data_IF_622700910709
#
_entry.id   IF_622700910709
#
_cell.length_a   1.000
_cell.length_b   1.000
_cell.length_c   1.000
_cell.angle_alpha   90.00
_cell.angle_beta   90.00
_cell.angle_gamma   90.00
#
_symmetry.space_group_name_H-M   'P 1'
#
loop_
_entity.id
_entity.type
_entity.pdbx_description
1 polymer ?
#
# COMPACT_ATOMS: atom_id res chain seq x y z
N UNK A 1 -0.47 -22.44 -8.73
CA UNK A 1 -0.36 -21.73 -7.72
C UNK A 1 -1.72 -20.85 -8.69
N UNK A 2 -3.04 -20.98 -7.66
CA UNK A 2 -3.77 -20.08 -7.92
C UNK A 2 -3.60 -18.45 -8.47
N UNK A 3 -3.63 -18.71 -10.25
CA UNK A 3 -3.26 -16.65 -10.85
C UNK A 3 -4.57 -16.02 -10.84
N UNK A 4 -5.96 -16.56 -10.80
CA UNK A 4 -6.95 -15.88 -10.67
C UNK A 4 -6.74 -13.94 -10.34
N UNK A 5 -5.89 -13.72 -9.48
CA UNK A 5 -5.57 -12.67 -8.93
C UNK A 5 -5.19 -12.03 -9.63
N UNK A 6 -3.83 -13.15 -10.27
CA UNK A 6 -2.81 -12.11 -11.44
C UNK A 6 -3.14 -11.74 -12.97
N UNK A 7 -4.16 -12.63 -13.08
CA UNK A 7 -5.12 -12.23 -14.11
C UNK A 7 -5.96 -11.62 -14.51
N UNK A 8 -7.16 -11.33 -13.04
CA UNK A 8 -7.78 -9.85 -13.44
C UNK A 8 -6.95 -8.63 -13.06
N UNK A 9 -5.66 -8.67 -12.39
CA UNK A 9 -4.62 -7.41 -12.53
C UNK A 9 -4.65 -7.01 -13.94
N UNK A 10 -4.44 -8.00 -14.21
CA UNK A 10 -4.23 -8.02 -16.20
C UNK A 10 -5.58 -8.08 -17.19
N UNK A 11 -6.46 -7.32 -16.37
CA UNK A 11 -7.97 -7.44 -17.33
C UNK A 11 -8.06 -8.72 -18.43
N UNK A 12 -7.64 -10.20 -17.20
CA UNK A 12 -8.16 -10.74 -18.40
C UNK A 12 -9.20 -11.39 -17.62
N UNK A 13 -9.66 -12.63 -18.80
CA UNK A 13 -11.03 -13.45 -17.99
C UNK A 13 -10.71 -14.11 -17.29
N UNK A 14 -11.53 -14.46 -15.95
CA UNK A 14 -11.74 -15.26 -14.63
C UNK A 14 -12.82 -16.05 -14.40
N UNK A 15 -12.56 -16.80 -13.68
CA UNK A 15 -13.99 -17.83 -13.74
C UNK A 15 -14.56 -17.24 -12.76
N UNK A 16 -13.92 -16.62 -11.88
CA UNK A 16 -14.70 -16.28 -10.20
C UNK A 16 -13.62 -14.93 -10.16
N UNK A 17 -14.52 -13.67 -9.49
CA UNK A 17 -13.71 -12.43 -9.05
C UNK A 17 -12.95 -12.93 -7.76
N UNK A 18 -11.41 -12.35 -7.86
CA UNK A 18 -10.52 -12.80 -6.50
C UNK A 18 -10.69 -11.72 -5.64
N UNK A 19 -10.22 -12.28 -4.20
CA UNK A 19 -10.78 -11.90 -3.28
C UNK A 19 -9.67 -11.52 -2.17
N UNK A 20 -8.64 -10.49 -1.77
CA UNK A 20 -8.34 -10.53 -0.49
C UNK A 20 -9.06 -9.23 -0.02
N UNK A 21 -8.26 -8.96 1.60
CA UNK A 21 -8.59 -8.32 2.59
C UNK A 21 -8.07 -6.99 2.82
N UNK A 22 -7.50 -6.27 2.21
CA UNK A 22 -6.56 -5.41 3.25
C UNK A 22 -6.66 -5.55 4.96
N UNK A 23 -5.35 -5.66 5.45
CA UNK A 23 -4.74 -6.25 7.13
C UNK A 23 -5.79 -7.53 7.28
N UNK A 24 -5.48 -8.12 6.14
CA UNK A 24 -6.26 -9.58 6.79
C UNK A 24 -5.27 -10.40 7.70
N UNK A 25 -3.72 -9.76 7.70
CA UNK A 25 -3.20 -10.13 8.60
C UNK A 25 -3.35 -9.77 10.02
N UNK A 26 -4.09 -9.80 10.82
CA UNK A 26 -4.20 -8.33 11.98
C UNK A 26 -4.98 -8.92 12.81
N UNK A 27 -5.63 -7.58 14.09
CA UNK A 27 -5.85 -7.85 14.97
C UNK A 27 -7.47 -8.35 15.83
N UNK A 28 -7.96 -8.68 14.68
CA UNK A 28 -9.40 -9.50 14.75
C UNK A 28 -8.74 -10.88 14.55
N UNK A 29 -7.99 -11.82 14.16
CA UNK A 29 -7.36 -12.83 14.23
C UNK A 29 -7.15 -13.31 15.77
N UNK A 30 -7.45 -14.39 16.50
CA UNK A 30 -6.98 -14.93 17.92
C UNK A 30 -5.28 -15.55 17.60
N UNK A 31 -4.93 -15.65 16.31
CA UNK A 31 -3.91 -16.39 15.85
C UNK A 31 -2.53 -15.63 16.08
N UNK A 32 -3.25 -13.97 15.30
CA UNK A 32 -2.27 -12.89 15.17
C UNK A 32 -1.71 -12.61 16.68
N UNK A 33 -3.03 -12.23 17.34
CA UNK A 33 -2.89 -11.88 19.06
C UNK A 33 -2.12 -12.67 19.28
N UNK A 34 -2.05 -13.90 19.50
CA UNK A 34 -1.26 -14.89 20.06
C UNK A 34 0.64 -14.51 19.83
N UNK A 35 0.77 -14.09 18.73
CA UNK A 35 2.06 -13.88 18.09
C UNK A 35 2.75 -12.67 18.58
N UNK A 36 1.47 -11.61 18.32
CA UNK A 36 1.37 -10.11 18.74
C UNK A 36 1.84 -10.06 20.23
N UNK A 37 1.19 -10.93 21.18
CA UNK A 37 1.48 -10.88 22.35
C UNK A 37 2.97 -11.17 23.11
N UNK A 38 4.15 -11.72 22.24
CA UNK A 38 5.21 -12.86 22.44
C UNK A 38 5.97 -11.25 22.09
N UNK A 39 5.99 -10.28 20.93
CA UNK A 39 7.06 -9.55 20.69
C UNK A 39 5.90 -8.28 20.27
N UNK A 40 6.76 -6.89 20.33
CA UNK A 40 6.38 -5.93 19.83
C UNK A 40 6.73 -5.43 17.94
N UNK A 41 5.26 -4.73 17.93
CA UNK A 41 5.05 -4.44 16.52
C UNK A 41 6.52 -4.43 15.60
N UNK A 42 7.33 -3.76 15.76
CA UNK A 42 8.80 -3.73 15.00
C UNK A 42 9.30 -4.83 14.93
N UNK A 43 9.28 -5.54 16.14
CA UNK A 43 10.20 -6.92 16.25
C UNK A 43 9.59 -7.71 15.68
N UNK A 44 7.99 -7.91 15.68
CA UNK A 44 7.42 -8.41 14.81
C UNK A 44 7.61 -8.83 13.16
N UNK A 45 7.75 -6.82 12.80
CA UNK A 45 8.30 -6.82 11.28
C UNK A 45 9.60 -7.08 10.93
N UNK A 46 10.23 -7.31 11.60
CA UNK A 46 11.96 -7.59 11.30
C UNK A 46 12.61 -8.88 11.90
N UNK A 47 11.88 -9.93 12.30
CA UNK A 47 11.63 -11.41 12.39
C UNK A 47 10.85 -11.87 11.08
N UNK A 48 11.78 -12.61 10.34
CA UNK A 48 11.41 -13.01 9.09
C UNK A 48 10.23 -14.21 8.92
N UNK A 49 10.62 -15.26 9.89
CA UNK A 49 10.07 -16.37 10.30
C UNK A 49 7.94 -15.89 11.02
N UNK A 50 8.59 -15.01 12.00
CA UNK A 50 7.20 -14.67 12.56
C UNK A 50 6.62 -13.17 11.51
N UNK A 51 6.83 -12.52 10.59
CA UNK A 51 6.14 -12.17 9.49
C UNK A 51 5.57 -12.79 8.42
N UNK A 52 6.27 -14.14 8.69
CA UNK A 52 6.11 -14.95 7.46
C UNK A 52 4.53 -15.77 7.79
N UNK A 53 5.15 -16.05 9.28
CA UNK A 53 3.85 -17.13 9.78
C UNK A 53 2.61 -15.81 10.03
N UNK A 54 2.57 -14.90 10.42
CA UNK A 54 1.17 -13.62 10.13
C UNK A 54 0.63 -13.45 8.94
N UNK A 55 2.06 -13.35 8.14
CA UNK A 55 1.12 -13.34 6.39
C UNK A 55 0.45 -14.40 6.15
N UNK A 56 0.88 -15.88 6.52
CA UNK A 56 0.15 -17.33 6.04
C UNK A 56 -1.32 -17.27 6.42
N UNK A 57 -1.30 -16.73 8.05
CA UNK A 57 -2.67 -16.82 8.66
C UNK A 57 -4.12 -16.72 8.40
N UNK A 58 -4.37 -15.82 7.20
CA UNK A 58 -5.10 -15.77 6.34
C UNK A 58 -5.76 -15.98 5.07
N UNK A 59 -4.52 -16.38 4.49
CA UNK A 59 -4.90 -17.61 3.14
C UNK A 59 -4.88 -18.47 3.95
N UNK A 60 -4.86 -19.12 5.45
CA UNK A 60 -5.30 -20.58 5.62
C UNK A 60 -6.44 -20.73 6.25
N UNK A 61 -7.17 -19.07 6.82
CA UNK A 61 -8.33 -19.13 7.67
C UNK A 61 -9.29 -18.90 6.74
N UNK A 62 -8.93 -18.17 5.33
CA UNK A 62 -10.02 -17.22 5.05
C UNK A 62 -10.04 -17.87 3.60
N UNK A 63 -9.02 -18.28 2.97
CA UNK A 63 -8.83 -18.85 1.96
C UNK A 63 -9.34 -17.60 0.71
N UNK A 64 -8.21 -16.58 1.26
CA UNK A 64 -8.39 -15.22 0.60
C UNK A 64 -7.28 -15.69 -1.25
N UNK A 65 -7.62 -15.29 -2.03
CA UNK A 65 -6.74 -15.50 -3.39
C UNK A 65 -5.39 -14.40 -3.83
N UNK A 66 -5.32 -13.62 -2.43
CA UNK A 66 -3.72 -13.38 -2.41
C UNK A 66 -3.19 -13.25 -1.33
N UNK A 67 -2.15 -13.78 -0.62
CA UNK A 67 -1.12 -12.93 0.39
C UNK A 67 -0.39 -11.65 0.55
N UNK A 68 -0.82 -10.68 0.86
CA UNK A 68 -0.40 -9.61 1.30
C UNK A 68 0.93 -9.45 2.50
N UNK A 69 2.36 -9.23 1.84
CA UNK A 69 3.42 -8.78 2.84
C UNK A 69 3.08 -8.47 4.28
N UNK A 70 3.43 -9.08 5.19
CA UNK A 70 3.03 -8.43 6.48
C UNK A 70 4.59 -7.35 7.35
N UNK A 71 4.16 -6.58 7.03
CA UNK A 71 5.43 -5.55 6.82
C UNK A 71 4.39 -4.13 7.61
N UNK A 72 5.29 -3.04 7.72
CA UNK A 72 4.60 -0.91 7.82
C UNK A 72 5.29 -0.57 6.55
N UNK A 73 4.30 0.08 6.20
CA UNK A 73 4.78 0.91 5.02
C UNK A 73 5.88 2.12 5.38
N UNK A 74 6.21 2.91 7.02
CA UNK A 74 7.39 3.49 7.63
C UNK A 74 8.31 2.84 7.70
N UNK A 75 8.69 1.39 7.24
CA UNK A 75 10.27 0.60 7.37
C UNK A 75 11.31 1.22 6.73
N UNK A 76 11.39 1.30 5.19
CA UNK A 76 12.17 2.35 4.70
C UNK A 76 12.27 3.69 5.13
N UNK A 77 11.48 4.49 5.91
CA UNK A 77 11.76 5.61 6.40
C UNK A 77 12.97 5.68 7.71
N UNK A 78 13.01 4.51 8.23
CA UNK A 78 13.80 4.26 9.40
C UNK A 78 15.69 4.14 8.89
N UNK A 79 15.62 3.81 7.08
CA UNK A 79 16.76 3.46 6.28
C UNK A 79 17.02 4.35 6.25
N UNK A 80 15.78 5.52 6.05
CA UNK A 80 16.20 7.02 5.13
C UNK A 80 16.76 7.85 5.86
N UNK A 81 16.77 7.53 7.66
CA UNK A 81 17.47 8.70 8.80
C UNK A 81 16.18 8.48 9.48
N UNK A 82 15.12 8.09 9.37
CA UNK A 82 14.28 8.90 10.39
C UNK A 82 14.14 7.61 11.60
N UNK A 83 13.86 8.74 12.90
CA UNK A 83 14.02 7.94 14.38
C UNK A 83 12.57 7.27 14.10
N UNK A 84 12.03 6.20 13.63
CA UNK A 84 10.31 5.35 13.93
C UNK A 84 10.43 4.65 15.10
N UNK A 85 9.35 5.00 15.83
CA UNK A 85 8.60 4.17 16.86
C UNK A 85 7.22 3.71 16.82
N UNK A 86 6.77 3.21 17.16
CA UNK A 86 5.54 2.58 17.41
C UNK A 86 5.02 2.54 19.10
N UNK A 87 3.80 3.57 19.58
CA UNK A 87 3.62 3.69 20.27
C UNK A 87 2.53 3.62 20.89
N UNK A 88 2.13 2.08 22.00
CA UNK A 88 0.68 1.33 22.15
C UNK A 88 -0.84 2.57 22.19
N UNK A 89 -1.93 2.39 21.53
CA UNK A 89 -2.61 3.36 21.16
C UNK A 89 -2.26 4.93 20.72
N UNK A 90 -1.05 5.36 19.91
CA UNK A 90 -0.35 6.67 19.38
C UNK A 90 -0.90 6.14 18.41
N UNK A 91 -0.02 5.15 17.73
CA UNK A 91 0.34 4.61 16.25
C UNK A 91 1.66 5.12 15.53
N UNK A 92 2.25 5.25 15.18
CA UNK A 92 4.08 5.60 14.53
C UNK A 92 4.00 7.29 15.35
N UNK A 93 5.30 7.52 15.67
CA UNK A 93 6.09 8.62 15.53
C UNK A 93 7.18 8.85 14.73
N UNK A 94 7.48 9.62 13.96
CA UNK A 94 8.89 9.77 13.71
C UNK A 94 9.97 10.97 14.04
N UNK A 95 10.66 10.74 15.12
CA UNK A 95 11.36 11.97 15.57
C UNK A 95 12.68 12.18 14.56
N UNK A 96 12.97 13.48 14.40
CA UNK A 96 13.46 14.98 13.24
C UNK A 96 12.57 15.08 12.28
N UNK A 97 11.19 15.56 11.98
CA UNK A 97 10.59 16.09 11.17
C UNK A 97 10.95 16.39 10.31
N UNK A 98 11.01 16.60 9.05
CA UNK A 98 11.50 17.40 8.02
C UNK A 98 10.68 18.85 7.80
N UNK A 99 11.07 20.04 7.69
CA UNK A 99 10.82 21.42 8.01
C UNK A 99 11.45 21.79 7.05
N UNK A 100 12.84 21.75 6.76
CA UNK A 100 13.52 22.58 5.56
C UNK A 100 14.71 21.63 4.88
N UNK A 101 15.27 22.32 4.37
CA UNK A 101 15.77 21.41 3.13
C UNK A 101 17.39 20.96 4.08
N UNK A 102 17.94 21.73 5.37
CA UNK A 102 18.80 20.93 5.53
C UNK A 102 18.44 19.70 6.00
N UNK A 103 17.33 19.23 6.51
CA UNK A 103 16.71 18.31 7.05
C UNK A 103 16.15 16.92 5.79
N UNK A 104 16.00 17.80 4.57
CA UNK A 104 16.03 16.90 3.46
C UNK A 104 17.51 16.42 3.07
N UNK A 105 18.58 17.12 2.95
CA UNK A 105 19.67 17.32 3.06
C UNK A 105 20.42 15.81 3.80
N UNK A 106 20.28 15.67 5.34
CA UNK A 106 20.48 14.69 6.41
C UNK A 106 19.95 13.32 5.54
N UNK A 107 18.61 12.65 4.94
CA UNK A 107 18.20 11.59 4.46
C UNK A 107 18.94 10.93 3.85
N UNK A 108 18.99 9.76 3.99
CA UNK A 108 19.64 9.17 2.66
C UNK A 108 18.44 8.14 1.78
N UNK A 109 19.28 7.78 0.37
CA UNK A 109 18.49 6.64 -0.45
C UNK A 109 19.32 5.10 0.14
N UNK A 110 18.63 4.29 1.25
CA UNK A 110 19.01 3.33 1.62
C UNK A 110 18.90 2.33 0.10
N UNK A 111 19.79 1.08 0.33
CA UNK A 111 19.88 0.10 -0.35
C UNK A 111 19.73 -0.98 0.48
N UNK A 112 18.02 -1.76 -0.28
CA UNK A 112 17.51 -2.30 0.18
C UNK A 112 17.87 -3.36 0.63
N UNK A 113 18.73 -4.41 0.13
CA UNK A 113 19.82 -5.13 0.48
C UNK A 113 20.26 -5.47 1.76
N UNK A 114 20.91 -4.09 2.38
CA UNK A 114 21.71 -3.63 3.20
C UNK A 114 20.96 -3.00 4.66
N UNK A 115 19.70 -2.34 4.21
CA UNK A 115 18.85 -1.70 4.93
C UNK A 115 17.72 -2.50 5.52
N UNK A 116 17.31 -2.98 4.64
CA UNK A 116 15.95 -4.18 5.12
C UNK A 116 15.91 -5.47 4.78
N UNK A 117 16.76 -6.24 4.95
CA UNK A 117 17.37 -7.70 4.52
C UNK A 117 16.15 -8.44 4.94
N UNK A 118 15.78 -8.38 6.47
CA UNK A 118 14.65 -9.32 7.07
C UNK A 118 13.26 -8.60 6.00
N UNK A 119 12.73 -7.80 5.43
CA UNK A 119 12.06 -8.13 4.59
C UNK A 119 11.76 -8.77 3.24
N UNK A 120 12.82 -8.48 2.47
CA UNK A 120 13.47 -9.88 1.36
C UNK A 120 13.61 -11.03 2.05
N UNK A 121 14.15 -11.17 3.19
CA UNK A 121 14.33 -12.80 3.34
C UNK A 121 12.36 -13.19 4.05
N UNK A 122 11.76 -12.77 4.93
CA UNK A 122 9.62 -13.16 4.62
C UNK A 122 9.70 -13.36 3.52
N UNK A 123 9.69 -12.25 2.12
CA UNK A 123 9.30 -12.56 1.49
C UNK A 123 9.59 -13.90 0.24
N UNK A 124 10.91 -14.14 0.48
CA UNK A 124 11.73 -15.44 0.23
C UNK A 124 11.32 -16.82 0.75
N UNK A 125 10.87 -16.95 1.99
CA UNK A 125 9.92 -17.25 3.01
C UNK A 125 9.02 -17.41 2.60
N UNK A 126 7.95 -16.65 1.92
CA UNK A 126 6.34 -16.49 1.74
C UNK A 126 6.83 -16.95 0.48
N UNK A 127 7.39 -16.87 -0.44
CA UNK A 127 7.62 -17.59 -1.60
C UNK A 127 7.68 -18.92 -1.99
N UNK A 128 8.48 -19.85 -1.11
CA UNK A 128 8.42 -20.93 -0.66
C UNK A 128 7.20 -21.85 -0.19
N UNK A 129 6.48 -20.72 1.00
CA UNK A 129 5.40 -21.58 1.71
C UNK A 129 4.16 -21.39 0.78
N UNK A 130 3.95 -20.15 -0.14
CA UNK A 130 2.59 -20.00 -0.91
C UNK A 130 3.15 -20.81 -1.96
N UNK A 131 3.99 -21.61 -2.89
CA UNK A 131 4.23 -22.09 -3.82
C UNK A 131 2.72 -22.87 -4.06
N UNK A 132 2.42 -23.57 -5.25
CA UNK A 132 1.38 -23.57 -5.33
C UNK A 132 -0.03 -23.25 -5.15
N UNK A 133 -0.18 -22.60 -4.09
CA UNK A 133 -1.33 -22.01 -3.23
C UNK A 133 -1.63 -20.55 -3.96
N UNK A 134 -1.28 -19.59 -3.81
CA UNK A 134 -1.74 -18.34 -3.93
C UNK A 134 -0.64 -16.99 -3.86
N UNK A 135 -0.70 -15.88 -5.31
CA UNK A 135 0.51 -14.74 -5.23
C UNK A 135 0.31 -14.30 -3.76
N UNK A 136 1.60 -13.88 -3.70
CA UNK A 136 2.43 -12.76 -2.59
C UNK A 136 2.13 -11.35 -3.15
N UNK A 137 1.41 -10.81 -2.59
CA UNK A 137 1.73 -8.73 -2.81
C UNK A 137 3.14 -8.30 -2.56
N UNK A 138 3.61 -7.26 -2.84
CA UNK A 138 4.61 -6.48 -1.98
C UNK A 138 4.01 -5.11 -1.90
N UNK A 139 4.19 -4.50 -1.43
CA UNK A 139 4.14 -3.25 -1.11
C UNK A 139 5.32 -1.86 -0.60
N UNK A 140 4.63 -1.12 -0.57
CA UNK A 140 5.33 0.54 0.08
C UNK A 140 4.16 1.34 0.33
N UNK A 141 4.57 2.79 1.12
CA UNK A 141 3.56 3.56 1.21
C UNK A 141 3.93 4.53 0.01
N UNK A 142 2.75 5.07 -0.66
CA UNK A 142 3.11 5.89 -1.79
C UNK A 142 3.96 7.60 -1.36
N UNK A 143 4.70 8.41 -2.58
CA UNK A 143 5.92 9.12 -1.90
C UNK A 143 5.27 10.37 -1.02
N UNK A 144 3.82 10.51 -1.77
CA UNK A 144 3.49 11.86 -0.99
C UNK A 144 2.50 11.18 0.86
N UNK A 145 2.18 10.02 0.81
CA UNK A 145 1.75 9.71 2.34
C UNK A 145 2.94 9.40 2.78
N UNK A 146 4.28 8.80 2.17
CA UNK A 146 5.50 9.00 3.39
C UNK A 146 5.91 10.38 4.08
N UNK A 147 6.19 11.28 3.01
CA UNK A 147 6.64 12.28 2.91
C UNK A 147 5.55 13.18 4.14
N UNK A 148 4.46 12.97 4.35
CA UNK A 148 3.57 13.55 5.25
C UNK A 148 3.75 13.02 6.54
N UNK A 149 4.19 11.48 6.43
CA UNK A 149 4.29 11.01 7.82
C UNK A 149 5.86 11.60 8.14
N UNK A 150 6.28 11.88 7.25
CA UNK A 150 7.92 12.69 7.47
C UNK A 150 8.05 14.18 8.22
N UNK A 151 7.23 14.45 7.45
CA UNK A 151 6.95 16.48 7.63
C UNK A 151 5.87 16.67 9.04
N UNK A 152 4.98 15.60 9.29
CA UNK A 152 4.26 15.72 10.72
C UNK A 152 4.52 14.81 11.55
N UNK A 153 5.67 13.74 11.61
CA UNK A 153 6.37 13.22 12.41
C UNK A 153 5.41 12.29 12.83
N UNK A 154 3.96 11.46 12.10
CA UNK A 154 3.37 10.62 12.83
C UNK A 154 2.00 11.48 12.04
N UNK A 155 0.74 10.28 12.72
CA UNK A 155 -0.57 10.46 11.91
C UNK A 155 -1.12 12.05 11.84
N UNK A 156 -1.84 12.54 11.65
CA UNK A 156 -2.39 13.87 11.86
C UNK A 156 -3.75 14.19 11.15
N UNK A 157 -4.93 14.89 11.73
CA UNK A 157 -5.88 14.79 11.10
C UNK A 157 -6.07 15.89 9.87
N UNK A 158 -5.34 16.61 9.39
CA UNK A 158 -5.16 18.03 8.81
C UNK A 158 -4.34 18.32 7.68
N UNK A 159 -3.02 17.61 8.72
CA UNK A 159 -1.85 17.69 7.47
C UNK A 159 -1.17 19.02 7.07
N UNK A 160 -1.66 20.02 8.50
CA UNK A 160 -1.17 21.53 7.92
C UNK A 160 0.45 21.54 8.14
N UNK A 161 0.98 21.27 8.33
CA UNK A 161 2.69 20.93 8.07
C UNK A 161 3.10 20.35 6.87
N UNK A 162 2.53 19.20 6.25
CA UNK A 162 2.74 19.20 4.76
C UNK A 162 2.16 20.18 4.05
N UNK A 163 1.40 20.24 4.38
CA UNK A 163 0.51 21.90 3.27
C UNK A 163 1.23 22.57 3.43
N UNK A 164 1.71 23.33 4.23
CA UNK A 164 2.55 24.75 4.96
C UNK A 164 4.08 24.40 3.83
N UNK A 165 4.23 23.30 4.22
CA UNK A 165 5.95 22.93 3.57
C UNK A 165 5.96 22.77 2.15
N UNK A 166 4.34 22.72 1.06
CA UNK A 166 4.12 22.54 0.03
C UNK A 166 3.89 23.85 -0.96
N UNK A 167 3.35 24.55 -0.09
CA UNK A 167 2.95 25.76 -0.46
C UNK A 167 4.22 26.98 -0.24
N UNK A 168 4.77 27.16 0.63
CA UNK A 168 5.70 28.06 1.46
C UNK A 168 7.26 27.71 0.60
N UNK A 169 7.24 26.42 0.52
CA UNK A 169 8.85 25.89 0.02
C UNK A 169 8.32 24.67 -1.04
N UNK A 170 7.51 24.81 -2.04
CA UNK A 170 7.89 23.81 -3.10
C UNK A 170 9.04 22.75 -3.49
N UNK A 171 10.34 23.59 -3.61
CA UNK A 171 11.27 23.09 -4.07
C UNK A 171 12.12 22.49 -2.99
N UNK A 172 11.96 22.30 -1.61
CA UNK A 172 12.13 21.40 -0.26
C UNK A 172 11.43 20.18 -0.57
N UNK A 173 10.00 20.67 -0.58
CA UNK A 173 9.32 19.14 -1.07
C UNK A 173 9.44 18.51 -1.93
N UNK A 174 9.77 19.11 -3.19
CA UNK A 174 9.89 18.42 -4.31
C UNK A 174 11.56 17.46 -3.96
N UNK A 175 12.21 18.14 -3.59
CA UNK A 175 13.45 17.46 -3.40
C UNK A 175 13.01 16.31 -2.15
N UNK A 176 12.51 16.35 -1.25
CA UNK A 176 12.22 15.38 -0.57
C UNK A 176 11.89 14.03 -1.25
N UNK A 177 10.26 14.65 -1.90
CA UNK A 177 9.56 13.51 -2.68
C UNK A 177 10.49 13.10 -3.86
N UNK A 178 11.92 13.39 -4.27
CA UNK A 178 12.83 12.75 -4.92
C UNK A 178 13.43 11.99 -4.35
N UNK A 179 13.97 11.77 -3.09
CA UNK A 179 14.65 10.78 -2.26
C UNK A 179 13.92 9.53 -1.72
N UNK A 180 12.73 9.78 -1.15
CA UNK A 180 11.39 9.24 -1.04
C UNK A 180 11.02 8.50 -2.70
N UNK A 181 11.04 8.81 -3.60
CA UNK A 181 10.61 7.89 -5.21
C UNK A 181 11.89 6.92 -5.76
N UNK A 182 13.24 7.02 -4.95
CA UNK A 182 14.30 6.62 -5.29
C UNK A 182 14.07 5.80 -4.53
N UNK A 183 13.57 5.71 -2.98
CA UNK A 183 13.49 4.69 -2.28
C UNK A 183 12.71 4.17 -2.39
N UNK A 184 11.50 4.69 -3.07
CA UNK A 184 10.55 3.77 -3.07
C UNK A 184 10.46 2.63 -4.13
N UNK A 185 11.16 3.22 -5.27
CA UNK A 185 11.56 2.72 -6.46
C UNK A 185 12.61 1.00 -6.30
N UNK A 186 13.31 2.01 -5.48
CA UNK A 186 14.58 0.62 -4.90
C UNK A 186 13.87 -0.94 -3.65
N UNK A 187 13.17 -0.26 -3.16
CA UNK A 187 12.53 -1.18 -2.18
C UNK A 187 11.41 -1.91 -2.94
N UNK A 188 10.51 -1.31 -3.99
CA UNK A 188 9.77 -2.52 -4.26
C UNK A 188 10.16 -3.04 -5.48
N UNK A 189 11.35 -2.58 -6.14
CA UNK A 189 12.25 -3.69 -6.95
C UNK A 189 12.75 -4.88 -6.08
N UNK A 190 13.09 -4.89 -5.31
CA UNK A 190 14.02 -5.41 -4.45
C UNK A 190 12.89 -6.52 -3.78
N UNK A 191 11.78 -6.10 -3.67
CA UNK A 191 10.24 -7.02 -3.35
C UNK A 191 9.95 -8.19 -4.19
N UNK A 192 10.28 -7.69 -6.00
CA UNK A 192 10.07 -8.50 -7.11
C UNK A 192 10.77 -9.28 -7.11
N UNK A 193 12.05 -8.67 -7.46
CA UNK A 193 13.23 -9.39 -7.21
C UNK A 193 13.11 -10.71 -5.82
N UNK A 194 12.96 -10.42 -4.78
CA UNK A 194 12.91 -11.48 -3.86
C UNK A 194 11.87 -12.61 -3.87
N UNK A 195 10.46 -12.07 -4.69
CA UNK A 195 9.73 -13.44 -4.59
C UNK A 195 8.39 -12.48 -4.96
N UNK A 196 7.98 -11.38 -4.80
CA UNK A 196 6.45 -10.89 -4.84
C UNK A 196 5.40 -10.87 -6.28
N UNK A 197 5.03 -11.04 -5.99
CA UNK A 197 4.32 -11.75 -7.51
C UNK A 197 3.50 -10.42 -8.43
N UNK A 198 2.95 -8.85 -7.22
CA UNK A 198 2.51 -8.11 -7.82
C UNK A 198 2.91 -6.85 -6.56
N UNK A 199 2.43 -5.81 -6.63
CA UNK A 199 3.31 -4.57 -5.71
C UNK A 199 1.94 -3.95 -5.32
N UNK A 200 1.84 -3.33 -4.53
CA UNK A 200 1.08 -2.15 -4.06
C UNK A 200 1.51 -1.17 -3.17
N UNK A 201 1.14 0.27 -4.09
CA UNK A 201 1.76 1.26 -3.49
C UNK A 201 0.11 2.15 -3.00
N UNK A 202 0.97 2.35 -1.80
CA UNK A 202 -0.76 3.03 -0.53
C UNK A 202 -0.15 4.47 -0.37
N UNK A 203 -1.58 5.09 -1.11
CA UNK A 203 -1.30 6.70 -1.47
C UNK A 203 -2.59 7.15 -0.16
N UNK A 204 -2.56 6.67 1.16
CA UNK A 204 -3.35 6.51 1.85
C UNK A 204 -3.86 7.98 2.38
N UNK A 205 -3.15 8.97 2.18
CA UNK A 205 -3.23 10.84 2.61
C UNK A 205 -3.60 11.45 1.38
N UNK A 206 -3.34 11.08 -0.12
CA UNK A 206 -3.31 11.97 -1.69
C UNK A 206 -5.01 12.43 -1.23
N UNK A 207 -6.09 11.64 -0.52
CA UNK A 207 -7.24 12.42 -0.92
C UNK A 207 -7.34 13.71 0.02
N UNK A 208 -6.80 13.92 0.71
CA UNK A 208 -6.53 15.64 1.56
C UNK A 208 -6.29 16.67 0.91
N UNK A 209 -5.53 16.27 -0.32
CA UNK A 209 -4.99 17.14 -1.74
C UNK A 209 -6.22 17.46 -2.36
N UNK A 210 -6.53 18.87 -2.93
CA UNK A 210 -6.98 19.58 -4.07
C UNK A 210 -6.61 18.77 -5.50
N UNK A 211 -6.88 18.67 -6.23
CA UNK A 211 -7.04 17.93 -7.92
C UNK A 211 -5.81 18.82 -8.30
N UNK A 212 -5.71 19.81 -7.94
CA UNK A 212 -4.69 20.39 -9.12
C UNK A 212 -3.28 20.35 -7.79
N UNK A 213 -3.22 20.50 -6.77
CA UNK A 213 -2.46 19.75 -5.74
C UNK A 213 -1.37 18.56 -6.02
N UNK A 214 -2.78 17.52 -6.28
CA UNK A 214 -2.52 16.11 -6.30
C UNK A 214 -1.46 16.18 -7.35
N UNK A 215 -1.73 16.70 -8.65
CA UNK A 215 -0.93 16.89 -9.64
C UNK A 215 -0.08 17.67 -9.87
N UNK A 216 1.00 18.19 -8.84
CA UNK A 216 1.51 19.27 -8.73
C UNK A 216 3.05 18.12 -7.63
N UNK A 217 2.61 17.70 -6.79
CA UNK A 217 3.06 17.64 -5.38
C UNK A 217 3.05 15.99 -5.03
N UNK A 218 1.59 14.84 -5.59
CA UNK A 218 1.66 13.23 -5.52
C UNK A 218 1.88 12.81 -6.54
N UNK A 219 0.79 12.70 -7.50
CA UNK A 219 0.69 11.88 -9.12
C UNK A 219 2.07 12.45 -9.74
N UNK A 220 3.27 12.61 -10.33
CA UNK A 220 4.11 12.98 -10.59
C UNK A 220 5.34 11.40 -10.48
N UNK A 221 5.59 11.58 -9.00
CA UNK A 221 6.37 10.87 -8.08
C UNK A 221 5.98 9.46 -8.16
N UNK A 222 4.42 8.85 -7.73
CA UNK A 222 3.65 8.02 -8.64
C UNK A 222 4.07 7.22 -10.02
N UNK A 223 3.39 7.74 -10.73
CA UNK A 223 3.99 7.91 -12.02
C UNK A 223 5.53 7.75 -12.55
N UNK A 224 6.28 7.84 -11.97
CA UNK A 224 7.62 7.83 -11.79
C UNK A 224 7.99 6.58 -11.35
N UNK A 225 7.29 5.85 -10.24
CA UNK A 225 7.80 5.04 -9.50
C UNK A 225 7.12 3.77 -10.22
N UNK A 226 5.57 3.50 -10.94
CA UNK A 226 4.65 3.34 -11.44
C UNK A 226 5.84 2.58 -12.73
N UNK A 227 6.42 3.33 -13.66
CA UNK A 227 7.46 3.58 -14.78
C UNK A 227 8.53 2.49 -14.50
N UNK A 228 9.06 2.83 -12.97
CA UNK A 228 10.24 2.58 -12.93
C UNK A 228 10.41 0.81 -12.85
N UNK A 229 9.24 0.50 -12.08
CA UNK A 229 8.37 -1.26 -11.61
C UNK A 229 8.14 -1.64 -12.93
N UNK A 230 7.72 -1.17 -14.02
CA UNK A 230 7.01 -2.00 -15.28
C UNK A 230 7.73 -2.81 -16.52
N UNK A 231 9.40 -2.95 -16.36
CA UNK A 231 10.41 -3.56 -16.96
C UNK A 231 10.11 -4.79 -15.80
N UNK A 232 9.47 -5.06 -14.83
CA UNK A 232 10.06 -5.96 -13.60
C UNK A 232 8.66 -7.08 -14.15
N UNK A 233 7.86 -7.25 -14.94
CA UNK A 233 6.98 -7.56 -15.20
C UNK A 233 5.78 -8.07 -14.57
N UNK A 234 5.60 -7.81 -13.19
CA UNK A 234 4.58 -7.65 -12.05
C UNK A 234 2.95 -6.95 -12.10
N UNK A 235 2.31 -7.10 -11.45
CA UNK A 235 1.03 -6.03 -11.76
C UNK A 235 1.30 -5.35 -10.26
N UNK A 236 1.07 -3.53 -11.17
CA UNK A 236 1.29 -2.51 -10.19
C UNK A 236 -0.05 -2.17 -9.78
N UNK A 237 -0.01 -2.04 -8.60
CA UNK A 237 -1.48 -1.39 -8.19
C UNK A 237 -1.76 -0.25 -7.20
N UNK A 238 -2.17 0.60 -7.55
CA UNK A 238 -1.83 1.98 -7.21
C UNK A 238 -2.74 2.72 -6.42
N UNK A 239 -3.18 1.88 -5.13
CA UNK A 239 -4.63 2.24 -3.84
C UNK A 239 -4.63 3.99 -3.42
N UNK A 240 -5.85 4.81 -3.58
CA UNK A 240 -5.84 5.89 -3.70
C UNK A 240 -7.18 6.01 -2.40
N UNK A 241 -6.56 6.67 -1.39
CA UNK A 241 -7.93 6.75 -0.32
C UNK A 241 -8.48 7.74 -0.20
N UNK A 242 -9.32 8.14 -0.01
CA UNK A 242 -10.27 9.44 -0.57
C UNK A 242 -10.05 10.16 -1.93
N UNK A 243 -10.34 8.53 -2.65
CA UNK A 243 -10.08 8.98 -4.30
C UNK A 243 -11.21 9.79 -4.69
N UNK A 244 -12.91 9.89 -4.35
CA UNK A 244 -13.37 10.05 -5.55
C UNK A 244 -13.51 12.08 -6.23
N UNK A 245 -12.66 12.35 -5.73
CA UNK A 245 -12.15 13.44 -6.84
C UNK A 245 -11.00 13.46 -7.21
N UNK A 246 -10.02 12.17 -7.60
CA UNK A 246 -9.41 11.93 -8.07
C UNK A 246 -9.07 10.96 -9.33
N UNK A 247 -10.22 10.36 -9.32
CA UNK A 247 -10.22 8.83 -9.65
C UNK A 247 -9.50 9.19 -11.29
N UNK A 248 -9.83 10.44 -11.88
CA UNK A 248 -9.58 10.31 -13.32
C UNK A 248 -7.69 10.57 -13.53
N UNK A 249 -7.50 11.34 -12.76
CA UNK A 249 -6.05 12.25 -12.41
C UNK A 249 -5.32 10.45 -11.82
N UNK A 250 -5.72 9.76 -10.84
CA UNK A 250 -5.31 8.34 -10.63
C UNK A 250 -5.25 7.13 -11.75
N UNK A 251 -6.39 7.43 -12.46
CA UNK A 251 -5.80 6.62 -13.54
C UNK A 251 -4.80 6.63 -14.37
N UNK A 252 -4.23 8.08 -14.82
CA UNK A 252 -3.66 8.27 -15.51
C UNK A 252 -1.65 7.68 -14.68
N UNK A 253 -1.50 7.65 -13.57
CA UNK A 253 -0.88 6.89 -12.47
C UNK A 253 0.32 5.89 -13.75
N UNK A 254 -0.43 5.41 -14.88
CA UNK A 254 0.23 4.04 -15.47
C UNK A 254 -0.03 2.54 -14.57
N UNK A 255 -0.47 2.81 -13.66
CA UNK A 255 -0.84 1.56 -12.63
C UNK A 255 -1.98 0.42 -13.56
N UNK A 256 -1.24 -0.52 -13.50
CA UNK A 256 -2.73 -2.19 -14.00
C UNK A 256 -3.92 -1.78 -13.19
N UNK A 257 -4.03 -1.49 -11.94
CA UNK A 257 -4.95 -1.80 -10.74
C UNK A 257 -4.93 -0.42 -10.39
N UNK A 258 -6.31 0.14 -10.22
CA UNK A 258 -6.75 1.49 -9.24
C UNK A 258 -7.36 1.08 -8.02
N UNK A 259 -7.31 1.00 -6.93
CA UNK A 259 -7.38 0.79 -5.51
C UNK A 259 -8.56 1.80 -4.85
N UNK A 260 -9.70 1.73 -4.75
CA UNK A 260 -10.72 2.59 -4.40
C UNK A 260 -11.05 2.52 -3.01
N UNK A 261 -11.65 3.34 -2.54
CA UNK A 261 -12.37 3.10 -1.13
C UNK A 261 -13.82 3.20 -1.18
N UNK A 262 -14.88 3.13 -0.30
CA UNK A 262 -16.08 2.62 -0.02
C UNK A 262 -16.81 4.15 -0.67
N UNK A 263 -16.32 5.07 -0.35
CA UNK A 263 -17.08 6.53 -0.67
C UNK A 263 -17.00 6.68 -2.28
N UNK A 264 -17.14 5.88 -3.30
CA UNK A 264 -17.33 6.24 -4.55
C UNK A 264 -18.26 4.51 -4.79
N UNK A 265 -19.33 5.06 -5.21
CA UNK A 265 -19.67 3.70 -5.92
C UNK A 265 -19.11 3.36 -7.61
N UNK A 266 -18.83 1.74 -6.80
CA UNK A 266 -17.80 1.39 -7.70
C UNK A 266 -18.45 1.31 -9.18
N UNK A 267 -19.86 1.09 -9.50
CA UNK A 267 -20.12 0.98 -11.07
C UNK A 267 -20.12 2.56 -11.69
N UNK A 268 -19.95 2.95 -10.89
CA UNK A 268 -19.50 4.66 -11.32
C UNK A 268 -18.02 5.27 -11.13
N UNK A 269 -16.97 4.52 -10.75
CA UNK A 269 -15.33 4.28 -10.08
C UNK A 269 -15.10 3.63 -11.50
N UNK A 270 -15.97 2.64 -12.05
CA UNK A 270 -15.33 1.72 -13.60
C UNK A 270 -15.73 2.53 -14.74
N UNK A 271 -17.00 3.16 -14.28
CA UNK A 271 -16.88 4.12 -16.08
C UNK A 271 -16.29 5.18 -16.32
N UNK A 272 -15.91 5.98 -14.98
CA UNK A 272 -15.06 7.03 -14.83
C UNK A 272 -13.57 6.88 -14.98
N UNK A 273 -12.92 5.37 -14.70
CA UNK A 273 -11.55 5.14 -15.10
C UNK A 273 -11.57 4.15 -16.13
N UNK A 274 -12.73 3.52 -16.66
CA UNK A 274 -12.80 3.45 -18.16
C UNK A 274 -11.83 1.51 -18.06
N UNK A 275 -11.29 1.38 -19.19
CA UNK A 275 -11.30 0.07 -19.36
C UNK A 275 -10.18 0.01 -19.56
N UNK A 276 -9.01 0.70 -19.33
CA UNK A 276 -7.47 0.50 -19.14
C UNK A 276 -6.59 -0.09 -18.47
N UNK A 277 -7.71 0.10 -17.10
CA UNK A 277 -6.93 -0.17 -15.39
C UNK A 277 -8.07 -1.07 -15.24
N UNK A 278 -7.63 -2.28 -14.02
CA UNK A 278 -8.24 -2.53 -13.65
C UNK A 278 -8.96 -2.40 -12.31
N UNK A 279 -9.94 -2.64 -11.74
CA UNK A 279 -10.65 -1.32 -10.57
C UNK A 279 -10.27 -2.85 -9.24
N UNK A 280 -9.68 -2.01 -7.81
CA UNK A 280 -10.10 -3.23 -6.96
C UNK A 280 -10.85 -2.29 -5.43
N UNK A 281 -11.82 -3.38 -4.92
CA UNK A 281 -12.02 -2.98 -3.85
C UNK A 281 -13.94 -3.24 -4.10
N UNK A 282 -14.68 -2.56 -3.42
CA UNK A 282 -14.35 -1.21 -2.51
C UNK A 282 -15.60 -1.24 -1.40
N UNK A 283 -15.37 -2.35 -1.01
CA UNK A 283 -16.61 -2.80 0.42
C UNK A 283 -16.44 -1.42 1.96
N UNK A 284 -17.11 -1.19 2.24
CA UNK A 284 -17.28 -0.36 3.75
C UNK A 284 -16.56 -1.61 4.32
N UNK A 285 -15.23 -1.36 4.93
CA UNK A 285 -15.40 -2.71 6.35
C UNK A 285 -16.16 -2.59 7.18
N UNK A 286 -17.09 -1.62 7.89
CA UNK A 286 -17.97 -0.90 8.82
C UNK A 286 -18.82 -1.98 8.52
N UNK A 287 -19.41 -2.05 7.51
CA UNK A 287 -20.02 -3.40 6.86
C UNK A 287 -19.72 -4.86 7.49
N UNK A 288 -18.41 -5.31 7.86
CA UNK A 288 -18.32 -6.68 8.70
C UNK A 288 -18.99 -6.39 9.97
N UNK A 289 -19.83 -5.57 10.28
CA UNK A 289 -20.48 -5.27 11.43
C UNK A 289 -22.04 -5.74 11.36
N UNK A 290 -22.41 -5.60 10.27
CA UNK A 290 -24.25 -6.21 9.67
C UNK A 290 -24.17 -7.09 10.23
N UNK A 291 -25.51 -8.06 9.92
CA UNK A 291 -25.44 -9.62 9.65
C UNK A 291 -25.00 -9.66 8.32
N UNK A 292 -25.17 -11.67 8.08
CA UNK A 292 -24.71 -11.97 7.06
C UNK A 292 -25.28 -11.44 5.65
N UNK A 293 -26.96 -11.99 6.06
CA UNK A 293 -27.47 -11.25 4.99
C UNK A 293 -27.36 -9.68 4.03
N UNK A 294 -26.84 -8.72 5.28
CA UNK A 294 -26.67 -7.26 5.00
C UNK A 294 -25.07 -7.74 4.27
N UNK A 295 -24.62 -8.06 4.71
CA UNK A 295 -23.21 -8.01 3.80
C UNK A 295 -22.76 -8.88 2.69
N UNK A 296 -23.68 -10.13 2.44
CA UNK A 296 -24.15 -10.61 1.03
C UNK A 296 -24.90 -10.02 0.14
N UNK A 297 -25.41 -9.27 0.49
CA UNK A 297 -26.17 -8.07 -0.11
C UNK A 297 -25.20 -7.29 -0.68
N UNK A 298 -24.29 -6.53 -0.21
CA UNK A 298 -23.44 -5.49 -0.14
C UNK A 298 -22.54 -6.02 -1.15
N UNK A 299 -22.06 -7.09 -1.12
CA UNK A 299 -20.97 -7.70 -1.43
C UNK A 299 -21.40 -7.96 -2.82
N UNK A 300 -22.42 -8.69 -2.83
CA UNK A 300 -23.68 -8.95 -4.39
C UNK A 300 -23.70 -7.58 -5.19
N UNK A 301 -23.69 -6.54 -4.51
CA UNK A 301 -24.26 -5.77 -5.02
C UNK A 301 -22.93 -4.67 -5.63
N UNK A 302 -21.85 -4.83 -5.02
CA UNK A 302 -20.47 -4.71 -5.68
C UNK A 302 -20.26 -5.74 -6.53
N UNK A 303 -19.98 -6.91 -6.42
CA UNK A 303 -19.73 -7.95 -7.77
C UNK A 303 -20.41 -7.58 -8.86
N UNK A 304 -22.45 -7.05 -8.60
CA UNK A 304 -22.60 -6.88 -9.89
C UNK A 304 -22.52 -5.55 -10.47
N UNK A 305 -22.17 -4.50 -9.95
CA UNK A 305 -22.02 -3.50 -10.42
C UNK A 305 -20.13 -3.05 -10.86
N UNK A 306 -19.29 -3.81 -10.27
CA UNK A 306 -17.93 -4.26 -10.71
C UNK A 306 -17.95 -5.01 -11.71
N UNK A 307 -18.76 -5.62 -12.60
CA UNK A 307 -18.40 -6.56 -13.14
C UNK A 307 -17.40 -6.25 -14.17
N UNK A 308 -17.27 -4.96 -15.23
CA UNK A 308 -16.57 -4.31 -15.81
C UNK A 308 -15.33 -3.73 -15.50
N UNK A 309 -15.43 -4.10 -14.07
CA UNK A 309 -13.94 -3.47 -13.69
C UNK A 309 -12.26 -4.24 -13.75
#
# INVERSE_FOLDING_TARGET
>A
MNDTFLRACRGEVVDYTPVWIMRQAGRYLPQYQKVRAKVDFLTLCKTPELAAEVTLQPVDILGVDAAILFSDILIPLEAMGMKLRFYEKKGPVLGNPVREAKDVERLRIPEPAESVPFVLETIRILRSALSGKVPLIGFAGAPFTLATYMIEGGGSKNFANTKALMYRDPEVFHALMRKITDTTIAYLSSQVEAGAHAVQLFDSWAGALAPDDYRAFSLPYVKEAVRALRPLGVPVIYFVNNCGGLLEQARTSGADVIGIDWRVDIGKAVKRLGTKVSVQGNLDPCALFSSEEVLRSKAGDILKKGRAA
#
